data_IF_379279283838
#
_entry.id   IF_379279283838
#
_cell.length_a   1.000
_cell.length_b   1.000
_cell.length_c   1.000
_cell.angle_alpha   90.00
_cell.angle_beta   90.00
_cell.angle_gamma   90.00
#
_symmetry.space_group_name_H-M   'P 1'
#
loop_
_entity.id
_entity.type
_entity.pdbx_description
1 polymer ?
#
# COMPACT_ATOMS: atom_id res chain seq x y z
N UNK A 1 -58.87 1.71 23.23
CA UNK A 1 -57.79 0.65 22.40
C UNK A 1 -56.69 1.34 21.40
N UNK A 2 -56.19 1.86 21.50
CA UNK A 2 -55.38 2.50 20.54
C UNK A 2 -54.61 1.89 19.54
N UNK A 3 -54.14 1.82 18.43
CA UNK A 3 -53.59 1.43 17.59
C UNK A 3 -52.31 1.92 17.43
N UNK A 4 -51.03 1.08 17.86
CA UNK A 4 -49.94 2.28 17.33
C UNK A 4 -49.40 1.24 16.02
N UNK A 5 -48.77 2.01 15.07
CA UNK A 5 -48.51 2.06 13.80
C UNK A 5 -47.17 1.94 14.01
N UNK A 6 -46.38 1.44 14.20
CA UNK A 6 -44.80 1.64 13.74
C UNK A 6 -45.16 1.42 12.54
N UNK A 7 -44.31 3.04 11.88
CA UNK A 7 -43.27 3.12 10.41
C UNK A 7 -42.33 2.32 11.02
N UNK A 8 -41.64 1.46 10.14
CA UNK A 8 -40.39 1.20 9.76
C UNK A 8 -39.81 2.16 8.65
N UNK A 9 -39.20 2.87 8.43
CA UNK A 9 -38.52 4.10 7.70
C UNK A 9 -37.42 2.94 7.37
N UNK A 10 -37.47 2.05 6.56
CA UNK A 10 -36.28 1.65 5.44
C UNK A 10 -35.41 2.93 4.80
N UNK A 11 -34.25 3.33 5.36
CA UNK A 11 -33.49 3.99 5.00
C UNK A 11 -32.77 3.40 3.98
N UNK A 12 -33.36 3.44 2.58
CA UNK A 12 -32.36 2.39 0.95
C UNK A 12 -31.38 3.90 1.31
N UNK A 13 -30.46 3.36 1.52
CA UNK A 13 -28.83 3.97 1.36
C UNK A 13 -28.60 4.13 -0.16
N UNK A 14 -28.94 4.92 -0.84
CA UNK A 14 -28.87 4.61 -2.05
C UNK A 14 -27.15 4.98 -2.15
N UNK A 15 -26.57 4.38 -2.20
CA UNK A 15 -24.89 4.15 -3.00
C UNK A 15 -24.96 4.81 -4.18
N UNK A 16 -24.36 6.24 -4.24
CA UNK A 16 -24.19 6.30 -5.33
C UNK A 16 -22.92 5.64 -6.03
N UNK A 17 -22.99 4.97 -6.93
CA UNK A 17 -22.26 4.10 -7.19
C UNK A 17 -21.24 5.22 -7.85
N UNK A 18 -20.13 5.37 -7.39
CA UNK A 18 -19.09 5.87 -7.82
C UNK A 18 -18.44 5.54 -8.84
N UNK A 19 -18.61 6.13 -10.19
CA UNK A 19 -18.01 6.08 -11.86
C UNK A 19 -16.59 5.58 -11.00
N UNK A 20 -16.08 4.54 -11.42
CA UNK A 20 -14.86 3.98 -10.96
C UNK A 20 -14.15 3.39 -12.06
N UNK A 21 -13.76 4.49 -12.83
CA UNK A 21 -13.11 3.57 -14.19
C UNK A 21 -12.32 3.33 -14.14
N UNK A 22 -11.68 1.94 -13.11
CA UNK A 22 -10.40 0.90 -13.00
C UNK A 22 -9.75 1.39 -14.09
N UNK A 23 -10.36 0.54 -15.60
CA UNK A 23 -9.53 0.18 -16.26
C UNK A 23 -8.96 1.27 -17.04
N UNK A 24 -9.88 2.53 -17.11
CA UNK A 24 -8.80 3.51 -18.03
C UNK A 24 -8.11 4.29 -17.71
N UNK A 25 -8.58 4.46 -15.99
CA UNK A 25 -7.05 4.94 -15.21
C UNK A 25 -6.00 4.35 -15.35
N UNK A 26 -6.15 2.89 -15.03
CA UNK A 26 -5.04 1.92 -15.04
C UNK A 26 -4.47 2.10 -16.24
N UNK A 27 -5.22 1.69 -17.24
CA UNK A 27 -4.47 2.29 -18.67
C UNK A 27 -3.09 2.90 -18.87
N UNK A 28 -3.44 4.47 -18.59
CA UNK A 28 -2.78 5.63 -18.70
C UNK A 28 -1.62 5.12 -17.67
N UNK A 29 -1.80 4.85 -16.37
CA UNK A 29 -0.39 4.41 -15.37
C UNK A 29 0.04 3.02 -16.14
N UNK A 30 -0.52 2.14 -16.68
CA UNK A 30 0.22 0.93 -17.41
C UNK A 30 0.74 1.47 -18.66
N UNK A 31 0.87 2.35 -19.56
CA UNK A 31 1.51 2.94 -21.01
C UNK A 31 2.61 4.02 -19.85
N UNK A 32 2.34 4.62 -18.90
CA UNK A 32 3.33 5.44 -18.57
C UNK A 32 4.89 4.72 -17.94
N UNK A 33 4.22 3.52 -16.97
CA UNK A 33 5.42 2.86 -16.43
C UNK A 33 5.87 1.76 -17.41
N UNK A 34 4.94 1.34 -18.60
CA UNK A 34 5.15 -0.43 -19.29
C UNK A 34 5.17 -1.29 -18.35
N UNK A 35 3.90 -1.44 -17.57
CA UNK A 35 3.72 -2.26 -16.84
C UNK A 35 2.95 -3.43 -17.40
N UNK A 36 2.91 -4.90 -17.14
CA UNK A 36 2.86 -5.90 -17.88
C UNK A 36 1.12 -6.46 -18.10
N UNK A 37 1.08 -6.49 -16.28
CA UNK A 37 -0.24 -6.54 -15.81
C UNK A 37 -1.47 -5.55 -16.50
N UNK A 38 -2.42 -6.04 -17.03
CA UNK A 38 -3.34 -5.27 -18.10
C UNK A 38 -4.42 -4.99 -16.78
N UNK A 39 -4.97 -6.37 -15.80
CA UNK A 39 -5.81 -6.07 -15.24
C UNK A 39 -6.08 -6.38 -13.73
N UNK A 40 -4.75 -5.44 -13.08
CA UNK A 40 -4.01 -5.39 -11.68
C UNK A 40 -4.87 -5.88 -10.62
N UNK A 41 -6.12 -5.68 -10.66
CA UNK A 41 -7.39 -6.06 -9.68
C UNK A 41 -7.52 -7.50 -9.50
N UNK A 42 -7.46 -8.37 -10.26
CA UNK A 42 -7.28 -9.77 -10.67
C UNK A 42 -6.05 -10.02 -10.43
N UNK A 43 -5.06 -10.24 -10.76
CA UNK A 43 -3.73 -10.57 -10.16
C UNK A 43 -2.44 -9.18 -9.34
N UNK A 44 -3.40 -8.88 -8.32
CA UNK A 44 -2.46 -7.50 -7.84
C UNK A 44 -1.00 -8.34 -6.60
N UNK A 45 -1.02 -8.93 -6.77
CA UNK A 45 0.22 -9.74 -6.03
C UNK A 45 1.53 -9.60 -7.68
N UNK A 46 1.46 -10.08 -8.88
CA UNK A 46 1.92 -9.51 -10.45
C UNK A 46 2.03 -8.11 -10.03
N UNK A 47 1.49 -7.01 -9.75
CA UNK A 47 1.63 -5.46 -9.58
C UNK A 47 2.70 -5.24 -8.96
N UNK A 48 3.09 -5.62 -7.65
CA UNK A 48 3.81 -4.69 -6.78
C UNK A 48 5.00 -5.11 -6.99
N UNK A 49 5.83 -6.34 -7.27
CA UNK A 49 6.68 -6.46 -8.18
C UNK A 49 7.51 -5.72 -9.49
N UNK A 50 6.45 -5.31 -10.27
CA UNK A 50 6.47 -4.36 -10.96
C UNK A 50 6.67 -3.00 -10.94
N UNK A 51 5.97 -2.27 -9.73
CA UNK A 51 6.24 -1.10 -9.15
C UNK A 51 7.28 -1.24 -8.33
N UNK A 52 7.73 -2.17 -7.50
CA UNK A 52 8.41 -2.13 -6.93
C UNK A 52 10.32 -1.97 -7.74
N UNK A 53 10.46 -2.24 -8.97
CA UNK A 53 11.06 -2.28 -9.89
C UNK A 53 12.01 -0.77 -9.95
N UNK A 54 10.86 0.13 -10.06
CA UNK A 54 11.32 1.62 -9.89
C UNK A 54 12.10 1.96 -8.38
N UNK A 55 12.14 0.92 -8.11
CA UNK A 55 12.38 1.26 -6.34
C UNK A 55 14.46 1.39 -7.05
N UNK A 56 14.17 -0.05 -7.65
CA UNK A 56 15.80 -0.65 -7.72
C UNK A 56 16.58 -0.07 -8.82
N UNK A 57 15.74 0.86 -9.57
CA UNK A 57 16.53 1.45 -10.80
C UNK A 57 18.12 2.87 -10.13
N UNK A 58 19.11 2.67 -10.63
CA UNK A 58 20.02 3.56 -10.86
C UNK A 58 20.28 3.48 -11.86
N UNK A 59 20.23 5.01 -12.48
CA UNK A 59 21.20 6.32 -12.54
C UNK A 59 20.83 7.51 -11.79
N UNK A 60 19.60 7.60 -11.81
CA UNK A 60 18.53 8.88 -11.66
C UNK A 60 17.62 8.85 -10.55
N UNK A 61 17.22 9.63 -9.74
CA UNK A 61 16.36 9.85 -8.80
C UNK A 61 14.55 9.64 -9.81
N UNK A 62 15.37 9.19 -11.10
CA UNK A 62 13.77 9.43 -11.80
C UNK A 62 12.96 7.89 -12.02
N UNK A 63 13.21 7.07 -11.39
CA UNK A 63 12.58 5.79 -11.07
C UNK A 63 11.59 5.90 -10.44
N UNK A 64 11.77 6.46 -9.31
CA UNK A 64 10.87 7.04 -7.84
C UNK A 64 9.85 7.86 -8.56
N UNK A 65 10.24 8.87 -9.00
CA UNK A 65 9.48 10.03 -9.54
C UNK A 65 8.73 9.92 -10.16
N UNK A 66 9.08 9.02 -11.54
CA UNK A 66 8.54 8.40 -12.53
C UNK A 66 7.41 7.80 -11.97
N UNK A 67 7.39 6.33 -11.03
CA UNK A 67 6.14 6.24 -10.50
C UNK A 67 4.92 6.73 -9.92
N UNK A 68 5.50 8.12 -8.74
CA UNK A 68 4.50 8.60 -8.37
C UNK A 68 4.34 9.45 -8.96
N UNK A 69 4.87 10.32 -10.22
CA UNK A 69 3.72 11.09 -11.33
C UNK A 69 2.82 10.35 -11.56
N UNK A 70 2.93 8.78 -12.40
CA UNK A 70 1.90 7.98 -13.01
C UNK A 70 1.06 7.48 -12.10
N UNK A 71 1.32 7.43 -10.70
CA UNK A 71 0.58 7.48 -9.69
C UNK A 71 -0.41 8.46 -9.39
N UNK A 72 0.07 10.02 -8.90
CA UNK A 72 -0.37 10.97 -9.15
C UNK A 72 -1.52 11.18 -11.00
N UNK A 73 -1.19 10.65 -11.74
CA UNK A 73 -1.98 10.83 -12.93
C UNK A 73 -3.30 10.09 -12.95
N UNK A 74 -2.97 8.79 -12.42
CA UNK A 74 -3.83 7.85 -11.88
C UNK A 74 -4.85 8.13 -10.85
N UNK A 75 -4.56 9.29 -9.90
CA UNK A 75 -5.34 9.26 -8.46
C UNK A 75 -6.11 10.68 -10.03
N UNK A 76 -5.73 11.31 -10.33
CA UNK A 76 -6.34 12.42 -11.25
C UNK A 76 -7.04 11.98 -12.30
N UNK A 77 -7.13 10.73 -12.49
CA UNK A 77 -8.05 10.15 -13.96
C UNK A 77 -8.94 10.16 -12.68
N UNK A 78 -9.19 9.20 -11.91
CA UNK A 78 -10.36 9.42 -11.01
C UNK A 78 -10.77 10.31 -10.42
N UNK A 79 -10.10 11.34 -10.13
CA UNK A 79 -10.52 12.76 -10.08
C UNK A 79 -11.01 12.51 -8.86
N UNK A 80 -12.49 13.31 -7.94
CA UNK A 80 -13.33 12.92 -6.42
C UNK A 80 -13.74 11.70 -6.16
N UNK A 81 -13.84 10.97 -6.80
CA UNK A 81 -14.47 9.16 -6.74
C UNK A 81 -12.93 8.54 -6.54
N UNK A 82 -12.19 9.01 -6.31
CA UNK A 82 -10.58 8.48 -5.96
C UNK A 82 -10.92 7.51 -4.53
N UNK A 83 -11.06 8.05 -3.25
CA UNK A 83 -11.52 8.21 -2.47
C UNK A 83 -12.31 6.82 -2.02
N UNK A 84 -13.66 7.10 -2.68
CA UNK A 84 -14.71 5.89 -2.28
C UNK A 84 -14.54 4.54 -3.88
N UNK A 85 -13.57 4.83 -4.55
CA UNK A 85 -13.35 4.18 -5.23
C UNK A 85 -12.38 3.24 -4.77
N UNK A 86 -11.24 3.69 -4.38
CA UNK A 86 -9.81 2.72 -3.62
C UNK A 86 -10.19 2.65 -2.23
N UNK A 87 -11.37 1.76 -2.16
CA UNK A 87 -11.86 0.49 -1.02
C UNK A 87 -12.23 -1.10 -1.69
N UNK A 88 -11.44 -1.79 -0.45
CA UNK A 88 -11.95 -3.25 -0.58
C UNK A 88 -13.06 -3.28 -1.50
N UNK A 89 -14.53 -2.89 -0.88
CA UNK A 89 -15.67 -2.83 -1.26
C UNK A 89 -15.86 -2.08 -3.00
N UNK A 90 -15.44 -1.42 -3.30
CA UNK A 90 -15.36 -0.73 -4.76
C UNK A 90 -14.66 -1.37 -5.29
N UNK A 91 -13.84 -1.93 -5.01
CA UNK A 91 -12.95 -2.91 -6.05
C UNK A 91 -13.45 -4.54 -6.45
N UNK A 92 -13.92 -5.08 -4.84
CA UNK A 92 -14.79 -5.95 -4.98
C UNK A 92 -15.77 -6.30 -6.19
N UNK A 93 -16.52 -5.52 -6.53
CA UNK A 93 -17.49 -4.83 -7.19
C UNK A 93 -16.93 -4.98 -8.84
N UNK A 94 -15.98 -5.13 -8.94
CA UNK A 94 -15.40 -5.45 -10.15
C UNK A 94 -15.26 -7.01 -10.70
N UNK A 95 -16.09 -7.72 -9.46
CA UNK A 95 -16.31 -9.32 -9.46
C UNK A 95 -14.76 -10.08 -8.93
N UNK A 96 -13.91 -9.48 -8.86
CA UNK A 96 -12.94 -10.05 -7.76
C UNK A 96 -13.11 -10.81 -6.30
N UNK A 97 -12.37 -11.46 -6.24
CA UNK A 97 -12.98 -12.00 -4.97
C UNK A 97 -12.25 -11.12 -3.57
N UNK A 98 -12.34 -11.14 -2.47
CA UNK A 98 -12.10 -10.20 -1.42
C UNK A 98 -10.64 -10.43 -1.18
N UNK A 99 -10.05 -11.20 -1.09
CA UNK A 99 -8.73 -11.20 -0.95
C UNK A 99 -7.60 -10.44 -1.79
N UNK A 100 -7.77 -10.44 -3.41
CA UNK A 100 -7.48 -9.33 -4.54
C UNK A 100 -7.59 -8.23 -4.14
N UNK A 101 -9.01 -7.81 -3.51
CA UNK A 101 -9.53 -6.41 -3.78
C UNK A 101 -9.07 -5.84 -2.25
N UNK A 102 -8.59 -6.29 -1.34
CA UNK A 102 -8.04 -6.35 -0.91
C UNK A 102 -5.95 -5.93 -0.78
N UNK A 103 -5.72 -7.08 -1.29
CA UNK A 103 -4.38 -6.48 -2.02
C UNK A 103 -4.37 -5.57 -2.50
N UNK A 104 -4.92 -5.45 -3.59
CA UNK A 104 -4.90 -4.42 -4.66
C UNK A 104 -4.88 -2.99 -3.91
N UNK A 105 -5.90 -2.60 -2.84
CA UNK A 105 -5.89 -1.45 -2.39
C UNK A 105 -4.33 -1.26 -1.31
N UNK A 106 -4.36 -2.80 -0.99
CA UNK A 106 -2.80 -2.12 0.26
C UNK A 106 -1.73 -2.49 -1.18
N UNK A 107 -1.55 -2.43 -1.81
CA UNK A 107 -0.49 -1.87 -2.84
C UNK A 107 -0.43 -0.64 -2.98
N UNK A 108 -1.69 0.17 -3.47
CA UNK A 108 -1.74 1.70 -3.47
C UNK A 108 -1.88 2.51 -2.39
N UNK A 109 -2.62 1.68 -1.05
CA UNK A 109 -1.43 2.51 -0.17
C UNK A 109 -0.37 2.43 0.16
N UNK A 110 0.57 1.61 0.07
CA UNK A 110 2.07 1.27 -0.21
C UNK A 110 2.58 2.60 -1.02
N UNK A 111 2.11 2.60 -2.29
CA UNK A 111 2.07 4.10 -3.05
C UNK A 111 1.78 4.79 -2.75
N UNK A 112 0.99 5.46 -2.16
CA UNK A 112 0.43 6.37 -1.03
C UNK A 112 1.72 6.49 -0.42
N UNK A 113 2.20 6.13 0.73
CA UNK A 113 3.36 6.41 1.42
C UNK A 113 4.30 6.81 0.71
N UNK A 114 5.04 5.68 -0.24
CA UNK A 114 5.91 5.59 -0.69
C UNK A 114 6.46 7.64 -1.78
N UNK A 115 4.96 7.90 -2.55
CA UNK A 115 5.28 8.61 -3.06
C UNK A 115 4.63 10.06 -2.20
N UNK A 116 4.42 9.90 -0.72
CA UNK A 116 3.49 10.77 0.09
C UNK A 116 4.72 11.37 0.93
N UNK A 117 4.51 10.71 1.93
CA UNK A 117 4.95 10.94 3.61
C UNK A 117 6.67 10.45 3.08
N UNK A 118 6.78 9.30 2.33
CA UNK A 118 7.87 8.45 2.27
C UNK A 118 8.51 9.20 1.73
N UNK A 119 8.95 9.53 0.30
CA UNK A 119 9.03 10.13 -0.70
C UNK A 119 10.57 11.11 -0.52
N UNK A 120 10.84 11.98 0.71
CA UNK A 120 11.44 12.78 1.22
C UNK A 120 12.93 11.65 1.45
N UNK A 121 12.34 10.86 2.45
CA UNK A 121 13.17 10.02 3.08
C UNK A 121 13.30 9.15 2.19
N UNK A 122 13.15 8.50 1.14
CA UNK A 122 13.65 7.84 -0.05
C UNK A 122 14.56 8.39 -0.55
N UNK A 123 14.28 9.34 -1.49
CA UNK A 123 14.75 10.39 -1.97
C UNK A 123 16.31 10.59 -1.25
N UNK A 124 16.32 11.13 -0.24
CA UNK A 124 17.42 11.33 0.82
C UNK A 124 18.72 10.31 1.17
N UNK A 125 17.69 9.06 1.14
CA UNK A 125 18.84 8.29 1.11
C UNK A 125 18.58 6.71 -0.04
N UNK A 126 18.67 7.67 -1.62
CA UNK A 126 18.68 7.05 -2.41
C UNK A 126 19.21 5.84 -2.76
N UNK A 127 20.63 6.07 -2.72
CA UNK A 127 21.49 4.72 -2.99
C UNK A 127 21.39 3.65 -2.01
N UNK A 128 21.05 4.14 -0.81
CA UNK A 128 21.25 2.85 -0.38
C UNK A 128 19.67 2.32 0.17
N UNK A 129 18.66 3.02 -0.21
CA UNK A 129 17.67 2.55 -0.56
C UNK A 129 17.47 1.80 -1.60
N UNK A 130 17.83 1.69 -2.71
CA UNK A 130 18.15 0.78 -3.67
C UNK A 130 18.87 -0.20 -3.72
N UNK A 131 20.45 -0.33 -2.62
CA UNK A 131 20.83 -1.09 -2.72
C UNK A 131 19.88 -2.34 -2.05
N UNK A 132 19.31 -1.42 -0.66
CA UNK A 132 18.39 -2.40 0.08
C UNK A 132 17.40 -3.39 -0.99
N UNK A 133 17.07 -2.56 -1.45
CA UNK A 133 15.58 -3.11 -2.99
C UNK A 133 15.98 -4.38 -3.70
N UNK A 134 17.57 -3.91 -4.32
CA UNK A 134 17.91 -5.01 -4.96
C UNK A 134 18.94 -6.33 -4.21
N UNK A 135 19.76 -5.76 -3.32
CA UNK A 135 20.12 -7.31 -2.54
C UNK A 135 19.26 -7.99 -1.69
N UNK A 136 18.31 -7.69 -0.54
CA UNK A 136 16.90 -8.09 -0.23
C UNK A 136 15.72 -7.68 -0.08
N UNK A 137 15.65 -7.87 -1.56
CA UNK A 137 14.47 -7.54 -2.31
C UNK A 137 14.15 -9.35 -2.02
N UNK A 138 14.05 -10.11 -2.70
CA UNK A 138 13.82 -11.45 -1.61
C UNK A 138 12.80 -11.61 -0.30
N UNK A 139 14.53 -11.15 0.30
CA UNK A 139 13.84 -11.15 1.95
C UNK A 139 12.26 -10.83 2.22
N UNK A 140 12.38 -9.62 1.45
CA UNK A 140 11.32 -8.28 1.96
C UNK A 140 10.14 -9.28 1.18
N UNK A 141 9.99 -9.72 -0.06
CA UNK A 141 8.85 -10.67 -0.81
C UNK A 141 8.59 -11.51 0.21
N UNK A 142 9.80 -12.66 0.72
CA UNK A 142 9.02 -13.47 1.46
C UNK A 142 8.67 -13.17 3.07
N UNK A 143 8.48 -11.88 3.20
CA UNK A 143 8.20 -11.35 4.50
C UNK A 143 6.81 -11.23 4.11
N UNK A 144 6.40 -10.49 3.25
CA UNK A 144 5.17 -10.57 2.82
C UNK A 144 4.30 -11.50 2.44
N UNK A 145 4.51 -12.60 1.72
CA UNK A 145 4.21 -13.92 1.19
C UNK A 145 4.03 -14.52 2.97
N UNK A 146 4.75 -14.42 3.72
CA UNK A 146 4.67 -14.94 4.95
C UNK A 146 3.41 -14.47 5.65
N UNK A 147 3.47 -12.95 5.90
CA UNK A 147 2.42 -12.34 6.25
C UNK A 147 0.84 -12.86 6.10
N UNK A 148 0.73 -12.68 4.48
CA UNK A 148 -0.69 -13.21 3.42
C UNK A 148 -0.72 -14.73 4.06
N UNK A 149 0.17 -15.36 3.96
CA UNK A 149 -0.22 -17.03 3.83
C UNK A 149 -0.44 -17.27 5.63
N UNK A 150 -0.02 -16.68 6.48
CA UNK A 150 0.04 -17.00 7.67
C UNK A 150 -1.48 -16.03 8.23
N UNK A 151 -1.56 -14.91 7.87
CA UNK A 151 -3.05 -14.45 8.42
C UNK A 151 -4.32 -14.72 7.50
N UNK A 152 -4.01 -15.08 6.49
CA UNK A 152 -5.04 -16.29 5.59
C UNK A 152 -5.27 -17.46 6.63
N UNK A 153 -4.17 -18.41 7.13
CA UNK A 153 -4.36 -19.71 7.82
C UNK A 153 -4.87 -19.24 8.98
N UNK A 154 -4.69 -18.40 9.87
CA UNK A 154 -4.92 -18.21 11.08
C UNK A 154 -4.81 -16.37 11.99
N UNK A 155 -6.26 -16.29 10.84
CA UNK A 155 -6.74 -14.45 10.74
C UNK A 155 -7.14 -14.41 12.91
N UNK A 156 -7.05 -14.82 13.46
CA UNK A 156 -7.03 -14.24 15.27
C UNK A 156 -5.84 -13.45 15.31
N UNK A 157 -4.71 -14.21 14.73
CA UNK A 157 -3.12 -13.99 15.15
C UNK A 157 -2.76 -13.20 14.27
N UNK A 158 -3.08 -12.60 12.85
CA UNK A 158 -3.35 -11.64 11.52
C UNK A 158 -2.26 -10.52 12.08
N UNK A 159 -2.71 -9.54 13.55
CA UNK A 159 -1.86 -8.44 14.19
C UNK A 159 -0.58 -9.15 14.48
N UNK A 160 -0.06 -9.80 14.94
CA UNK A 160 1.26 -11.07 15.47
C UNK A 160 1.68 -10.99 14.24
N UNK A 161 1.16 -11.50 12.76
CA UNK A 161 2.05 -11.83 11.71
C UNK A 161 1.97 -10.42 10.46
N UNK A 162 0.95 -9.32 11.31
CA UNK A 162 1.50 -8.24 11.01
C UNK A 162 2.83 -7.49 11.51
N UNK A 163 2.76 -7.64 12.58
CA UNK A 163 4.15 -7.19 13.47
C UNK A 163 5.17 -7.95 13.23
N UNK A 164 5.09 -8.96 13.06
CA UNK A 164 6.57 -9.90 11.99
C UNK A 164 7.10 -9.21 10.68
N UNK A 165 6.38 -8.72 10.04
CA UNK A 165 6.26 -7.86 8.63
C UNK A 165 6.91 -7.12 9.23
N UNK A 166 6.57 -6.22 9.60
CA UNK A 166 6.69 -4.87 10.27
C UNK A 166 8.13 -5.21 10.73
N UNK A 167 8.57 -5.63 11.40
CA UNK A 167 9.92 -6.01 12.02
C UNK A 167 10.74 -5.92 11.43
N UNK A 168 10.36 -7.11 10.00
CA UNK A 168 11.22 -7.53 9.23
C UNK A 168 11.94 -6.12 8.09
N UNK A 169 11.02 -5.95 7.65
CA UNK A 169 10.88 -4.82 6.82
C UNK A 169 11.98 -3.90 7.43
N UNK A 170 11.52 -2.99 8.48
CA UNK A 170 12.19 -2.75 9.28
C UNK A 170 14.05 -2.71 9.83
N UNK A 171 14.14 -4.05 9.89
CA UNK A 171 15.59 -4.65 10.19
C UNK A 171 16.05 -4.98 9.07
N UNK A 172 15.70 -5.34 7.65
CA UNK A 172 16.24 -4.99 6.51
C UNK A 172 16.71 -4.15 5.98
N UNK A 173 15.83 -2.54 5.91
CA UNK A 173 15.91 -1.20 5.81
C UNK A 173 17.19 -0.80 6.88
N UNK A 174 17.11 -1.12 8.50
CA UNK A 174 18.59 -0.56 9.14
C UNK A 174 19.28 -1.38 8.80
N UNK A 175 19.86 -2.68 8.04
CA UNK A 175 20.74 -3.31 7.82
C UNK A 175 21.56 -2.94 6.98
N UNK A 176 20.82 -2.81 6.08
CA UNK A 176 21.19 -2.89 4.29
C UNK A 176 21.85 -1.11 4.24
N UNK A 177 21.23 0.06 5.19
CA UNK A 177 21.45 1.16 5.26
C UNK A 177 22.23 1.66 6.46
N UNK A 178 23.81 1.39 6.54
CA UNK A 178 24.58 1.35 7.58
C UNK A 178 25.03 2.67 7.48
N UNK A 179 24.19 3.91 8.19
CA UNK A 179 24.54 5.33 7.63
C UNK A 179 23.73 6.35 8.67
N UNK A 180 24.26 7.66 8.33
CA UNK A 180 23.49 8.20 9.79
C UNK A 180 22.12 8.80 9.59
N UNK A 181 21.35 8.02 7.79
CA UNK A 181 19.78 8.02 7.96
C UNK A 181 19.13 6.71 8.16
N UNK A 182 20.40 5.67 8.64
CA UNK A 182 19.78 4.54 9.23
C UNK A 182 18.07 4.04 9.77
N UNK A 183 18.27 5.10 11.06
CA UNK A 183 16.79 5.26 11.29
C UNK A 183 15.53 5.71 10.79
N UNK A 184 15.67 6.86 9.52
CA UNK A 184 14.87 7.40 8.68
C UNK A 184 14.26 6.11 7.72
N UNK A 185 15.49 5.17 7.36
CA UNK A 185 15.28 4.53 6.39
C UNK A 185 14.55 3.58 7.07
N UNK A 186 14.71 2.59 7.93
CA UNK A 186 14.21 1.67 9.31
C UNK A 186 12.64 1.96 9.24
N UNK A 187 12.11 3.12 9.78
CA UNK A 187 11.14 4.02 9.75
C UNK A 187 9.80 3.63 8.43
N UNK A 188 10.84 4.13 7.60
CA UNK A 188 10.40 4.56 6.36
C UNK A 188 10.10 2.83 5.95
N UNK A 189 11.18 1.78 5.86
CA UNK A 189 10.28 0.40 5.88
C UNK A 189 9.69 0.01 6.97
N UNK A 190 9.06 0.05 7.87
CA UNK A 190 8.10 -0.12 8.48
C UNK A 190 6.63 0.53 8.34
N UNK A 191 6.97 1.68 8.10
CA UNK A 191 5.43 2.26 7.66
C UNK A 191 5.47 1.92 6.12
N UNK A 192 6.24 1.56 5.15
CA UNK A 192 5.89 0.83 4.00
C UNK A 192 5.18 -0.91 4.61
N UNK A 193 5.57 -1.31 5.15
CA UNK A 193 5.14 -2.49 5.87
C UNK A 193 3.42 -2.15 6.20
N UNK A 194 3.31 -1.50 7.57
CA UNK A 194 2.49 -0.95 8.23
C UNK A 194 0.75 -0.30 7.15
N UNK A 195 0.99 0.63 6.18
CA UNK A 195 0.14 0.63 4.94
C UNK A 195 -0.18 -0.27 4.33
N UNK A 196 0.42 -1.46 4.59
CA UNK A 196 0.10 -2.79 3.04
C UNK A 196 -0.95 -3.23 4.15
N UNK A 197 -0.40 -3.52 5.73
CA UNK A 197 -1.48 -4.59 6.78
C UNK A 197 -2.86 -3.65 6.78
N UNK A 198 -2.63 -2.15 6.88
CA UNK A 198 -4.20 -1.46 7.66
C UNK A 198 -5.02 -1.74 6.77
N UNK A 199 -4.90 -1.93 5.62
CA UNK A 199 -6.59 -2.27 4.83
C UNK A 199 -6.84 -3.84 4.90
N UNK A 200 -6.30 -4.49 5.25
CA UNK A 200 -6.71 -5.95 5.70
C UNK A 200 -7.39 -6.44 7.16
N UNK A 201 -6.35 -5.43 7.97
CA UNK A 201 -6.71 -5.78 9.31
C UNK A 201 -6.67 -4.06 10.06
N UNK A 202 -7.40 -3.47 9.74
CA UNK A 202 -7.19 -2.28 10.56
C UNK A 202 -7.51 -1.94 12.08
N UNK A 203 -8.02 -3.35 12.54
CA UNK A 203 -7.86 -3.05 14.02
C UNK A 203 -6.80 -3.42 14.67
N UNK A 204 -5.99 -4.13 13.86
CA UNK A 204 -4.36 -4.09 14.45
C UNK A 204 -4.14 -2.86 14.64
N UNK A 205 -3.54 -2.39 16.01
CA UNK A 205 -2.91 -1.29 16.56
C UNK A 205 -1.67 -1.45 16.40
N UNK A 206 -0.68 -1.62 14.85
CA UNK A 206 0.62 -1.66 14.82
C UNK A 206 1.02 -0.09 14.35
N UNK A 207 2.31 -0.07 15.02
CA UNK A 207 2.70 1.66 14.97
C UNK A 207 4.20 1.31 14.63
N UNK A 208 4.94 2.53 13.79
CA UNK A 208 6.23 2.38 13.84
C UNK A 208 6.35 3.35 14.47
N UNK A 209 8.05 3.43 15.08
CA UNK A 209 8.42 4.41 16.18
C UNK A 209 9.24 4.93 15.42
N UNK A 210 9.38 6.59 15.18
CA UNK A 210 10.95 7.41 14.88
C UNK A 210 11.57 6.69 16.82
N UNK A 211 13.00 6.37 16.26
CA UNK A 211 13.44 6.80 17.60
C UNK A 211 13.62 8.15 17.55
N UNK A 212 13.01 7.92 19.04
CA UNK A 212 12.99 9.81 19.68
C UNK A 212 14.38 10.30 19.48
N UNK A 213 15.21 11.14 18.23
CA UNK A 213 15.20 12.36 18.74
C UNK A 213 14.13 13.67 19.66
N UNK A 214 14.88 14.05 20.67
CA UNK A 214 14.15 14.60 21.73
C UNK A 214 13.51 15.80 20.99
N UNK A 215 12.48 15.42 20.58
CA UNK A 215 11.58 16.69 19.91
C UNK A 215 10.09 15.82 19.69
N UNK A 216 9.38 16.42 20.15
CA UNK A 216 7.65 15.93 19.98
C UNK A 216 8.40 17.58 18.84
N UNK A 217 7.26 16.98 17.70
CA UNK A 217 6.75 17.50 16.57
C UNK A 217 5.18 17.53 16.70
N UNK A 218 4.79 18.73 17.02
CA UNK A 218 3.36 19.33 17.06
C UNK A 218 2.64 19.62 15.89
#
# INVERSE_FOLDING_TARGET
MLVLISFLLIIACSGSSADCDFPKCYNEMKQALKLEVSQPWNDPEMLRPELEMYYKTADSLDGIRKLCKAFRNFRSCMGTNYRSCMTPASVAALGVNSQAAYEFVSVFSQLHYSCGAGLNVFVNSASCMKTTWNNSGRELDQALIDFRTMAIGDSKNACLYGSKMLTGFSRIFFRDCNKRSAREVEFWGCEYARTYVFNRYPECALSCSFPTAGGTIG
#
